data_IF_026961018384
#
_entry.id   IF_026961018384
#
_cell.length_a   1.000
_cell.length_b   1.000
_cell.length_c   1.000
_cell.angle_alpha   90.00
_cell.angle_beta   90.00
_cell.angle_gamma   90.00
#
_symmetry.space_group_name_H-M   'P 1'
#
loop_
_entity.id
_entity.type
_entity.pdbx_description
1 polymer ?
#
# COMPACT_ATOMS: atom_id res chain seq x y z
N UNK A 1 2.48 3.79 -14.00
CA UNK A 1 3.70 3.25 -13.64
C UNK A 1 5.26 3.88 -13.76
N UNK A 2 5.03 3.93 -15.36
CA UNK A 2 6.49 3.92 -16.29
C UNK A 2 6.54 5.52 -15.65
N UNK A 3 5.55 6.74 -15.96
CA UNK A 3 6.13 7.95 -15.93
C UNK A 3 6.20 8.36 -14.59
N UNK A 4 5.86 7.90 -13.09
CA UNK A 4 6.44 7.67 -12.21
C UNK A 4 7.43 7.63 -11.78
N UNK A 5 7.51 6.13 -12.20
CA UNK A 5 9.17 5.59 -11.80
C UNK A 5 10.61 6.50 -12.71
N UNK A 6 10.37 6.58 -13.77
CA UNK A 6 10.73 7.58 -14.73
C UNK A 6 11.31 9.33 -14.04
N UNK A 7 10.39 9.93 -13.21
CA UNK A 7 10.42 11.08 -12.37
C UNK A 7 11.19 10.94 -10.61
N UNK A 8 10.78 9.21 -10.31
CA UNK A 8 11.13 9.61 -8.99
C UNK A 8 12.69 8.26 -8.99
N UNK A 9 12.99 8.19 -10.29
CA UNK A 9 14.36 7.28 -9.97
C UNK A 9 15.51 8.29 -10.09
N UNK A 10 15.95 9.61 -10.31
CA UNK A 10 16.92 10.82 -10.41
C UNK A 10 17.10 10.75 -8.89
N UNK A 11 15.67 11.19 -8.28
CA UNK A 11 15.99 11.57 -6.78
C UNK A 11 16.15 10.78 -6.04
N UNK A 12 16.25 9.79 -6.17
CA UNK A 12 16.23 8.26 -5.27
C UNK A 12 17.35 8.03 -5.26
N UNK A 13 18.08 7.98 -6.73
CA UNK A 13 19.37 7.25 -7.19
C UNK A 13 20.04 8.38 -6.66
N UNK A 14 20.05 9.66 -6.69
CA UNK A 14 20.66 10.81 -6.00
C UNK A 14 21.06 10.44 -4.38
N UNK A 15 20.15 9.83 -3.72
CA UNK A 15 19.96 9.79 -1.87
C UNK A 15 20.49 8.07 -1.63
N UNK A 16 21.03 7.49 -2.96
CA UNK A 16 22.10 6.40 -2.68
C UNK A 16 20.89 5.38 -2.47
N UNK A 17 19.39 5.48 -2.88
CA UNK A 17 18.57 4.66 -2.68
C UNK A 17 18.33 4.03 -3.93
N UNK A 18 18.46 2.32 -3.72
CA UNK A 18 18.19 1.54 -5.33
C UNK A 18 17.08 1.64 -5.26
N UNK A 19 16.69 2.43 -6.67
CA UNK A 19 15.15 1.63 -7.14
C UNK A 19 14.78 0.18 -8.09
N UNK A 20 13.54 -0.48 -7.30
CA UNK A 20 13.22 -1.51 -8.06
C UNK A 20 12.18 -1.57 -8.56
N UNK A 21 11.73 -2.05 -9.33
CA UNK A 21 10.40 -2.01 -10.16
C UNK A 21 9.90 -3.29 -10.65
N UNK A 22 8.89 -3.88 -10.57
CA UNK A 22 7.92 -4.74 -10.96
C UNK A 22 7.79 -4.36 -12.64
N UNK A 23 8.03 -5.74 -13.25
CA UNK A 23 7.94 -5.98 -14.45
C UNK A 23 9.75 -6.26 -14.89
N UNK A 24 10.84 -5.17 -14.41
CA UNK A 24 11.73 -5.63 -14.63
C UNK A 24 12.48 -6.94 -14.39
N UNK A 25 12.03 -7.89 -13.30
CA UNK A 25 12.57 -8.83 -12.94
C UNK A 25 11.28 -10.04 -12.47
N UNK A 26 11.78 -11.36 -12.29
CA UNK A 26 10.63 -11.99 -11.46
C UNK A 26 10.20 -11.51 -10.41
N UNK A 27 9.30 -11.78 -9.92
CA UNK A 27 8.71 -11.33 -8.82
C UNK A 27 9.97 -11.74 -7.38
N UNK A 28 10.13 -12.65 -6.87
CA UNK A 28 10.95 -13.53 -6.35
C UNK A 28 12.48 -13.19 -6.50
N UNK A 29 13.12 -12.84 -7.37
CA UNK A 29 14.33 -12.13 -7.45
C UNK A 29 14.29 -10.67 -7.01
N UNK A 30 12.55 -9.98 -7.47
CA UNK A 30 12.58 -8.49 -7.16
C UNK A 30 12.55 -8.35 -5.18
N UNK A 31 12.22 -9.21 -4.60
CA UNK A 31 11.88 -9.60 -2.93
C UNK A 31 13.38 -9.84 -2.74
N UNK A 32 13.76 -10.83 -3.27
CA UNK A 32 15.38 -11.01 -2.76
C UNK A 32 16.49 -9.78 -2.78
N UNK A 33 16.45 -8.99 -3.84
CA UNK A 33 17.52 -7.63 -4.15
C UNK A 33 16.83 -6.80 -2.96
N UNK A 34 15.46 -6.79 -2.89
CA UNK A 34 15.15 -5.95 -1.67
C UNK A 34 15.85 -6.04 -0.15
N UNK A 35 15.83 -7.39 -0.15
CA UNK A 35 15.71 -7.85 1.31
C UNK A 35 18.08 -7.67 1.00
N UNK A 36 18.49 -7.49 0.06
CA UNK A 36 20.20 -7.88 0.37
C UNK A 36 21.07 -6.35 0.21
N UNK A 37 19.53 -5.46 -0.81
CA UNK A 37 20.01 -4.05 -1.11
C UNK A 37 19.84 -3.10 -0.41
N UNK A 38 20.37 -2.43 0.51
CA UNK A 38 19.70 -1.33 1.56
C UNK A 38 20.54 0.06 1.26
N UNK A 39 20.03 0.73 1.00
CA UNK A 39 18.52 0.97 1.17
C UNK A 39 17.99 1.45 0.08
N UNK A 40 16.69 0.39 -0.69
CA UNK A 40 16.32 0.20 -1.63
C UNK A 40 14.58 0.91 -1.63
N UNK A 41 14.14 0.83 -2.59
CA UNK A 41 12.82 1.23 -2.94
C UNK A 41 12.33 0.26 -3.80
N UNK A 42 11.03 -0.68 -3.38
CA UNK A 42 10.66 -1.40 -4.24
C UNK A 42 9.06 -0.98 -4.55
N UNK A 43 9.08 -0.43 -6.09
CA UNK A 43 7.49 -0.36 -6.78
C UNK A 43 6.87 -1.49 -7.40
N UNK A 44 5.65 -1.30 -6.36
CA UNK A 44 5.04 -2.94 -7.13
C UNK A 44 3.39 -2.16 -7.47
N UNK A 45 2.52 -2.83 -8.26
CA UNK A 45 1.26 -2.66 -8.44
C UNK A 45 0.73 -3.69 -7.18
N UNK A 46 -0.88 -3.67 -7.74
CA UNK A 46 -1.96 -4.68 -7.23
C UNK A 46 -1.13 -6.31 -6.83
N UNK A 47 -0.85 -6.76 -7.70
CA UNK A 47 0.53 -8.07 -7.48
C UNK A 47 1.26 -8.08 -6.14
N UNK A 48 1.72 -7.02 -5.58
CA UNK A 48 2.82 -6.90 -4.31
C UNK A 48 1.48 -6.59 -3.44
N UNK A 49 0.64 -6.50 -3.23
CA UNK A 49 -0.89 -7.01 -2.40
C UNK A 49 -1.04 -8.32 -1.71
N UNK A 50 -0.85 -9.18 -2.56
CA UNK A 50 -1.44 -10.38 -2.82
C UNK A 50 0.02 -11.68 -2.63
N UNK A 51 -0.12 -12.01 -1.68
CA UNK A 51 1.27 -13.47 -0.92
C UNK A 51 2.42 -12.82 -1.03
N UNK A 52 2.75 -11.58 -1.05
CA UNK A 52 3.75 -11.24 -0.91
C UNK A 52 4.65 -11.21 1.09
N UNK A 53 5.39 -11.96 1.47
CA UNK A 53 6.07 -12.19 2.25
C UNK A 53 7.49 -11.73 2.02
N UNK A 54 7.84 -10.15 2.70
CA UNK A 54 8.80 -9.50 2.80
C UNK A 54 9.22 -9.32 3.99
N UNK A 55 9.97 -10.36 4.64
CA UNK A 55 10.50 -11.03 5.92
C UNK A 55 11.74 -9.51 6.11
N UNK A 56 12.06 -9.31 7.24
CA UNK A 56 12.37 -8.59 7.64
C UNK A 56 12.68 -6.89 8.47
N UNK A 57 13.76 -6.71 8.91
CA UNK A 57 13.11 -5.01 9.98
C UNK A 57 13.85 -3.91 8.97
N UNK A 58 13.66 -4.40 7.40
CA UNK A 58 14.24 -3.60 6.46
C UNK A 58 13.34 -2.67 5.65
N UNK A 59 12.04 -3.36 6.28
CA UNK A 59 10.85 -2.13 5.81
C UNK A 59 10.33 -1.49 6.71
N UNK A 60 10.81 -0.57 6.80
CA UNK A 60 10.60 0.75 7.91
C UNK A 60 9.44 1.64 7.14
N UNK A 61 9.26 2.11 6.18
CA UNK A 61 8.52 2.51 5.27
C UNK A 61 7.42 1.84 4.04
N UNK A 62 6.22 2.36 4.11
CA UNK A 62 4.86 1.25 2.98
C UNK A 62 4.28 2.83 2.48
N UNK A 63 4.44 3.09 1.25
CA UNK A 63 3.88 4.19 0.58
C UNK A 63 2.46 3.57 0.09
N UNK A 64 1.56 3.92 0.36
CA UNK A 64 -0.33 3.42 0.00
C UNK A 64 -0.46 5.22 -1.47
N UNK A 65 -0.36 4.38 -2.71
CA UNK A 65 -0.93 5.62 -3.35
C UNK A 65 -1.62 5.80 -3.50
N UNK A 66 -3.17 4.47 -3.81
CA UNK A 66 -4.41 4.64 -3.69
C UNK A 66 -5.07 3.61 -2.88
N UNK A 67 -6.45 3.60 -2.03
CA UNK A 67 -6.84 2.76 -1.55
C UNK A 67 -6.87 0.95 -2.55
N UNK A 68 -7.02 0.18 -1.86
CA UNK A 68 -6.94 -0.84 -2.85
C UNK A 68 -8.06 -1.70 -3.34
N UNK A 69 -8.69 -0.38 -4.09
CA UNK A 69 -10.52 -0.84 -4.61
C UNK A 69 -10.12 -2.10 -6.10
N UNK A 70 -10.64 -2.69 -6.20
CA UNK A 70 -10.80 -3.90 -7.68
C UNK A 70 -11.01 -2.45 -8.89
N UNK A 71 -10.64 -2.84 -9.84
CA UNK A 71 -11.01 -2.33 -11.01
C UNK A 71 -12.61 -3.01 -11.32
N UNK A 72 -12.98 -1.96 -11.83
CA UNK A 72 -14.62 -2.31 -12.11
C UNK A 72 -15.09 -3.32 -13.25
N UNK A 73 -14.26 -2.65 -14.04
CA UNK A 73 -13.93 -3.60 -15.51
C UNK A 73 -13.71 -5.11 -15.70
N UNK A 74 -13.37 -5.62 -14.71
CA UNK A 74 -13.20 -7.39 -14.45
C UNK A 74 -14.41 -7.87 -14.47
N UNK A 75 -14.39 -8.81 -15.63
CA UNK A 75 -15.78 -9.46 -15.85
C UNK A 75 -16.51 -10.84 -14.57
N UNK A 76 -15.16 -11.09 -13.98
CA UNK A 76 -16.21 -11.88 -12.70
C UNK A 76 -16.21 -10.44 -11.43
N UNK A 77 -15.78 -10.06 -11.42
CA UNK A 77 -16.25 -8.59 -10.29
C UNK A 77 -17.55 -7.95 -10.73
N UNK A 78 -17.64 -7.76 -12.28
CA UNK A 78 -18.89 -7.28 -12.71
C UNK A 78 -20.11 -8.04 -12.19
N UNK A 79 -19.57 -9.66 -12.99
CA UNK A 79 -21.11 -10.57 -12.14
C UNK A 79 -20.62 -10.46 -10.67
N UNK A 80 -20.47 -10.47 -9.70
CA UNK A 80 -20.84 -10.59 -8.23
C UNK A 80 -21.44 -8.94 -8.12
N UNK A 81 -21.04 -7.86 -8.70
CA UNK A 81 -21.37 -6.79 -8.47
C UNK A 81 -22.90 -6.61 -8.85
N UNK A 82 -23.07 -7.17 -10.21
CA UNK A 82 -24.77 -7.04 -10.63
C UNK A 82 -25.61 -7.84 -9.29
N UNK A 83 -24.64 -9.50 -9.05
CA UNK A 83 -25.88 -10.01 -8.11
C UNK A 83 -25.89 -9.69 -6.85
N UNK A 84 -25.41 -9.08 -6.33
CA UNK A 84 -25.56 -8.02 -5.28
C UNK A 84 -26.72 -6.90 -5.18
N UNK A 85 -26.56 -6.12 -6.65
CA UNK A 85 -27.05 -5.60 -6.82
C UNK A 85 -28.66 -6.09 -7.12
N UNK A 86 -28.91 -7.14 -7.73
CA UNK A 86 -29.98 -7.85 -7.74
C UNK A 86 -30.78 -8.32 -6.32
N UNK A 87 -30.02 -8.28 -4.93
CA UNK A 87 -30.31 -8.20 -4.14
C UNK A 87 -31.03 -7.56 -3.04
N UNK A 88 -31.02 -5.90 -4.37
CA UNK A 88 -31.28 -4.86 -3.85
C UNK A 88 -30.32 -4.08 -2.71
N UNK A 89 -29.26 -4.89 -2.56
CA UNK A 89 -28.21 -4.10 -1.63
C UNK A 89 -26.89 -3.01 -2.65
N UNK A 90 -26.64 -2.20 -1.86
CA UNK A 90 -25.66 -1.35 -1.96
C UNK A 90 -24.37 -2.57 -2.65
N UNK A 91 -23.70 -2.78 -3.88
CA UNK A 91 -22.62 -3.29 -3.92
C UNK A 91 -20.93 -2.80 -3.70
N UNK A 92 -21.13 -1.45 -3.50
CA UNK A 92 -20.02 -0.81 -3.14
C UNK A 92 -19.62 -1.50 -1.85
N UNK A 93 -20.71 -1.09 -1.01
CA UNK A 93 -21.04 -1.36 0.78
C UNK A 93 -21.02 -2.49 1.12
N UNK A 94 -21.36 -3.81 -0.22
CA UNK A 94 -21.78 -5.17 0.35
C UNK A 94 -20.43 -5.88 -0.64
N UNK A 95 -19.58 -5.44 -1.07
CA UNK A 95 -18.70 -6.15 -2.15
C UNK A 95 -17.49 -5.26 -2.21
N UNK A 96 -17.63 -4.51 -2.84
CA UNK A 96 -16.22 -3.75 -3.03
C UNK A 96 -15.21 -3.04 -2.16
N UNK A 97 -16.34 -2.45 -1.22
CA UNK A 97 -15.61 -2.03 0.18
C UNK A 97 -15.04 -3.10 1.27
N UNK A 98 -15.85 -4.42 1.41
CA UNK A 98 -14.94 -5.15 2.35
C UNK A 98 -14.03 -6.09 1.85
N UNK A 99 -13.65 -5.90 0.31
CA UNK A 99 -12.99 -6.78 -0.21
C UNK A 99 -11.57 -5.69 -0.28
N UNK A 100 -11.32 -4.43 -0.48
CA UNK A 100 -10.54 -3.39 -0.66
C UNK A 100 -9.88 -3.46 0.65
N UNK A 101 -10.99 -3.24 1.89
CA UNK A 101 -10.63 -3.60 3.30
C UNK A 101 -9.34 -4.65 3.93
N UNK A 102 -9.81 -5.89 3.57
CA UNK A 102 -9.56 -7.29 3.43
C UNK A 102 -8.31 -6.86 2.83
N UNK A 103 -7.78 -6.29 2.10
CA UNK A 103 -6.58 -6.14 1.02
C UNK A 103 -5.72 -5.41 1.78
N UNK A 104 -6.54 -4.13 1.87
CA UNK A 104 -6.07 -2.96 2.95
C UNK A 104 -5.09 -4.17 4.42
N UNK A 105 -5.60 -4.47 4.99
CA UNK A 105 -5.51 -5.01 5.96
C UNK A 105 -4.07 -6.03 5.95
N UNK A 106 -4.27 -6.84 5.05
CA UNK A 106 -3.13 -8.03 4.65
C UNK A 106 -1.81 -7.00 4.05
N UNK A 107 -1.80 -6.16 3.40
CA UNK A 107 -0.69 -4.78 3.22
C UNK A 107 -0.36 -4.54 4.31
N UNK A 108 -0.98 -3.83 4.97
CA UNK A 108 -0.56 -3.54 6.18
C UNK A 108 -0.09 -4.26 7.74
N UNK A 109 -0.39 -5.79 7.48
CA UNK A 109 -0.39 -6.83 8.68
C UNK A 109 1.14 -7.32 7.83
N UNK A 110 1.68 -7.02 7.08
CA UNK A 110 3.34 -7.15 6.64
C UNK A 110 4.36 -6.14 6.95
N UNK A 111 3.79 -4.98 6.94
CA UNK A 111 4.87 -3.92 7.53
C UNK A 111 5.11 -4.26 9.11
N UNK A 112 3.97 -4.67 9.75
CA UNK A 112 3.84 -4.37 10.99
C UNK A 112 3.88 -6.53 11.77
N UNK A 113 4.86 -6.93 11.72
CA UNK A 113 4.83 -8.32 11.90
C UNK A 113 4.98 -8.78 13.47
N UNK A 114 5.91 -8.43 14.21
CA UNK A 114 6.50 -8.32 15.54
C UNK A 114 6.02 -7.05 16.33
N UNK A 115 5.66 -7.34 17.56
CA UNK A 115 5.72 -6.33 18.46
C UNK A 115 6.42 -5.18 18.54
N UNK A 116 7.96 -5.53 18.25
CA UNK A 116 9.00 -4.47 18.30
C UNK A 116 9.47 -3.85 16.71
N UNK A 117 8.35 -4.51 15.64
CA UNK A 117 8.79 -4.09 14.30
C UNK A 117 7.95 -2.57 14.78
N UNK A 118 8.97 -1.94 14.12
CA UNK A 118 8.54 -0.12 13.96
C UNK A 118 8.58 0.21 12.09
N UNK A 119 7.41 0.95 11.79
CA UNK A 119 7.70 1.82 10.76
C UNK A 119 6.47 2.39 10.51
N UNK A 120 6.66 3.34 8.95
CA UNK A 120 5.84 4.23 8.95
C UNK A 120 4.49 3.88 7.23
N UNK A 121 3.50 3.97 7.74
CA UNK A 121 2.50 3.41 6.68
C UNK A 121 1.88 5.31 6.04
N UNK A 122 2.38 5.79 4.84
CA UNK A 122 2.09 6.76 4.11
C UNK A 122 0.77 6.27 3.62
N UNK A 123 -0.03 6.99 3.65
CA UNK A 123 -1.57 6.86 2.30
C UNK A 123 -1.41 8.25 2.22
N UNK A 124 -1.99 8.19 0.62
CA UNK A 124 -1.61 9.02 -0.48
C UNK A 124 -2.84 9.69 -0.83
N UNK A 125 -3.98 8.43 -0.91
CA UNK A 125 -5.04 8.80 -0.92
C UNK A 125 -5.95 9.62 -0.31
N UNK A 126 -6.27 10.57 -0.69
CA UNK A 126 -7.53 11.96 -0.12
C UNK A 126 -8.69 10.98 0.91
N UNK A 127 -9.18 9.72 -0.61
CA UNK A 127 -10.55 9.30 0.39
C UNK A 127 -10.06 8.66 1.57
N UNK A 128 -9.08 8.28 2.06
CA UNK A 128 -8.64 7.61 3.52
C UNK A 128 -9.41 8.37 4.82
N UNK A 129 -9.45 10.05 4.63
CA UNK A 129 -9.74 10.62 5.45
C UNK A 129 -11.04 11.68 4.68
N UNK A 130 -11.72 11.82 3.42
CA UNK A 130 -12.34 12.48 3.21
C UNK A 130 -13.44 11.95 2.92
N UNK A 131 -13.46 10.34 2.86
CA UNK A 131 -14.79 9.50 2.39
C UNK A 131 -15.52 9.40 3.47
N UNK A 132 -16.23 9.07 4.06
CA UNK A 132 -17.21 8.22 5.58
C UNK A 132 -16.87 6.65 5.29
N UNK A 133 -16.86 6.19 4.15
CA UNK A 133 -15.83 4.48 4.19
C UNK A 133 -14.58 4.59 4.89
N UNK A 134 -13.64 5.67 4.75
CA UNK A 134 -12.28 6.06 5.14
C UNK A 134 -12.10 5.59 6.13
N UNK A 135 -12.85 5.71 7.80
CA UNK A 135 -13.29 5.14 8.53
C UNK A 135 -13.06 3.72 8.33
N UNK A 136 -13.40 2.70 7.80
CA UNK A 136 -13.57 1.27 7.86
C UNK A 136 -11.84 0.52 7.54
N UNK A 137 -11.44 1.26 6.82
CA UNK A 137 -10.07 1.44 6.72
C UNK A 137 -8.96 1.64 7.55
N UNK A 138 -9.06 2.62 8.28
CA UNK A 138 -8.40 2.90 9.63
C UNK A 138 -8.90 2.04 10.53
N UNK A 139 -10.13 1.52 11.01
CA UNK A 139 -10.48 1.24 12.02
C UNK A 139 -9.58 -0.41 11.49
N UNK A 140 -9.49 -1.06 10.21
CA UNK A 140 -9.36 -2.15 10.17
C UNK A 140 -7.67 -2.94 10.50
N UNK A 141 -7.12 -1.63 11.07
CA UNK A 141 -5.64 -1.97 11.39
C UNK A 141 -5.43 -1.95 12.63
N UNK A 142 -4.03 -2.61 13.49
CA UNK A 142 -4.38 -2.90 14.75
C UNK A 142 -3.48 -1.54 15.46
N UNK A 143 -3.99 -0.33 14.80
CA UNK A 143 -3.91 1.25 15.39
C UNK A 143 -2.43 1.64 15.27
N UNK A 144 -2.24 2.49 16.07
CA UNK A 144 -0.59 3.12 15.85
C UNK A 144 -1.14 4.86 15.56
N UNK A 145 -0.27 5.52 15.90
CA UNK A 145 -0.27 6.75 15.49
C UNK A 145 -0.63 7.53 14.26
N UNK A 146 -2.45 8.20 14.38
CA UNK A 146 -2.35 8.85 12.61
C UNK A 146 -2.54 10.27 12.74
N UNK A 147 -1.67 10.91 11.74
CA UNK A 147 -1.46 11.70 12.02
C UNK A 147 -1.49 12.08 10.05
N UNK A 148 -2.80 13.45 10.17
CA UNK A 148 -2.70 14.29 8.48
C UNK A 148 -2.05 15.17 8.50
N UNK A 149 -1.10 14.93 7.67
CA UNK A 149 0.08 16.31 7.25
C UNK A 149 0.25 16.67 5.93
N UNK A 150 0.61 17.64 6.02
CA UNK A 150 1.13 17.90 4.01
C UNK A 150 2.26 16.88 3.77
N UNK A 151 2.31 17.77 2.34
CA UNK A 151 3.91 16.85 1.79
C UNK A 151 4.82 17.62 2.34
N UNK A 152 4.86 18.40 2.85
CA UNK A 152 6.04 19.23 3.54
C UNK A 152 6.49 18.50 4.55
N UNK A 153 5.35 18.68 5.68
CA UNK A 153 5.69 17.78 7.00
C UNK A 153 5.87 16.31 6.84
N UNK A 154 5.71 15.80 5.90
CA UNK A 154 6.00 14.20 6.15
C UNK A 154 7.36 13.71 6.24
N UNK A 155 8.26 14.41 5.48
CA UNK A 155 9.74 13.94 5.98
C UNK A 155 10.55 14.16 7.20
N UNK A 156 9.58 15.15 7.70
CA UNK A 156 9.87 15.22 8.99
C UNK A 156 9.03 14.53 10.19
N UNK A 157 8.07 14.23 10.50
CA UNK A 157 7.15 13.14 11.01
C UNK A 157 7.99 12.22 10.80
N UNK A 158 8.72 11.43 9.65
CA UNK A 158 8.99 10.56 9.35
C UNK A 158 10.06 9.99 9.83
N UNK A 159 11.20 10.97 10.01
CA UNK A 159 12.23 11.32 10.59
C UNK A 159 12.19 11.18 12.29
N UNK A 160 11.49 11.75 12.33
CA UNK A 160 10.94 11.87 14.27
C UNK A 160 10.62 10.71 14.89
N UNK A 161 9.79 9.67 13.56
CA UNK A 161 9.43 8.50 13.83
C UNK A 161 10.33 7.41 13.89
N UNK A 162 10.92 7.35 12.94
CA UNK A 162 11.92 6.23 12.45
C UNK A 162 13.42 6.09 13.38
N UNK A 163 13.69 7.53 14.18
CA UNK A 163 14.94 7.76 15.10
C UNK A 163 14.73 7.20 16.30
#
# INVERSE_FOLDING_TARGET
MNEVYAKIIPPLTKAGIHPLRQGDEPRHRLLRKFQTVTPSALLGMDSFWEGVDIPGPELSNVIIMRLPFRVPTEPIFQARWEAVSKEGKDPFLNLSLPEAVIKFKQGFGRLIRSQSDRGVVVILDPRIYTKRYGQVFLSSIPGGQITVATQDELPVLIGEWLV
#
